data_IF_258363131292
#
_entry.id   IF_258363131292
#
_cell.length_a   1.000
_cell.length_b   1.000
_cell.length_c   1.000
_cell.angle_alpha   90.00
_cell.angle_beta   90.00
_cell.angle_gamma   90.00
#
_symmetry.space_group_name_H-M   'P 1'
#
loop_
_entity.id
_entity.type
_entity.pdbx_description
1 polymer ?
#
# COMPACT_ATOMS: atom_id res chain seq x y z
N UNK A 1 -19.86 14.04 -5.05
CA UNK A 1 -18.77 14.46 -4.78
C UNK A 1 -17.64 13.64 -4.67
N UNK A 2 -16.50 13.44 -5.42
CA UNK A 2 -16.02 11.88 -5.87
C UNK A 2 -14.79 11.93 -4.70
N UNK A 3 -15.14 10.75 -3.48
CA UNK A 3 -14.21 10.54 -3.04
C UNK A 3 -12.70 10.58 -3.08
N UNK A 4 -11.66 11.23 -3.46
CA UNK A 4 -10.72 11.28 -3.83
C UNK A 4 -9.24 11.87 -2.99
N UNK A 5 -8.44 10.88 -3.26
CA UNK A 5 -7.51 11.61 -2.48
C UNK A 5 -5.99 11.01 -2.38
N UNK A 6 -5.18 11.46 -2.55
CA UNK A 6 -3.59 11.09 -2.55
C UNK A 6 -3.14 9.73 -2.22
N UNK A 7 -3.06 8.43 -2.65
CA UNK A 7 -2.29 7.55 -2.29
C UNK A 7 -1.51 6.84 -2.68
N UNK A 8 -0.16 6.01 -2.10
CA UNK A 8 0.87 5.27 -2.91
C UNK A 8 0.69 3.89 -1.96
N UNK A 9 1.50 3.15 -2.73
CA UNK A 9 1.37 2.15 -2.68
C UNK A 9 2.98 0.94 -2.57
N UNK A 10 3.36 0.59 -1.69
CA UNK A 10 4.90 -0.26 -1.93
C UNK A 10 4.29 -1.58 -2.12
N UNK A 11 4.99 -2.71 -3.38
CA UNK A 11 5.14 -3.52 -3.90
C UNK A 11 6.32 -4.56 -3.62
N UNK A 12 6.11 -5.72 -3.39
CA UNK A 12 7.36 -6.48 -3.06
C UNK A 12 7.22 -7.95 -3.25
N UNK A 13 8.45 -8.31 -3.18
CA UNK A 13 8.14 -10.25 -2.90
C UNK A 13 8.75 -10.83 -4.18
N UNK A 14 8.33 -12.23 -4.18
CA UNK A 14 8.81 -13.12 -5.64
C UNK A 14 7.40 -12.39 -6.58
N UNK A 15 8.09 -12.08 -8.13
CA UNK A 15 7.17 -11.82 -8.95
C UNK A 15 7.63 -12.48 -10.33
N UNK A 16 6.63 -13.37 -10.59
CA UNK A 16 6.67 -13.92 -12.03
C UNK A 16 6.46 -13.26 -13.28
N UNK A 17 7.73 -13.21 -13.85
CA UNK A 17 7.98 -12.47 -15.60
C UNK A 17 6.61 -12.71 -16.17
N UNK A 18 6.03 -14.03 -16.32
CA UNK A 18 5.00 -13.89 -16.58
C UNK A 18 3.46 -13.40 -16.71
N UNK A 19 3.59 -12.51 -15.58
CA UNK A 19 2.66 -11.30 -14.77
C UNK A 19 2.92 -10.04 -15.36
N UNK A 20 4.12 -9.95 -15.48
CA UNK A 20 4.60 -8.60 -15.93
C UNK A 20 3.56 -7.81 -16.87
N UNK A 21 3.09 -8.20 -18.07
CA UNK A 21 2.30 -7.82 -18.66
C UNK A 21 1.14 -7.21 -17.84
N UNK A 22 0.59 -8.31 -17.21
CA UNK A 22 -0.68 -7.83 -16.44
C UNK A 22 -1.05 -6.52 -15.73
N UNK A 23 0.78 -6.68 -14.53
CA UNK A 23 0.91 -5.44 -13.88
C UNK A 23 0.79 -4.35 -14.42
N UNK A 24 1.67 -4.41 -15.70
CA UNK A 24 1.98 -3.20 -16.66
C UNK A 24 0.03 -2.28 -17.14
N UNK A 25 -0.43 -3.41 -17.47
CA UNK A 25 -2.26 -3.09 -17.52
C UNK A 25 -2.71 -2.47 -16.42
N UNK A 26 -2.64 -2.96 -15.17
CA UNK A 26 -3.61 -2.68 -14.01
C UNK A 26 -2.59 -1.18 -13.79
N UNK A 27 -1.10 -1.26 -13.90
CA UNK A 27 -0.69 0.14 -13.08
C UNK A 27 -1.10 0.89 -14.38
N UNK A 28 -1.27 1.27 -15.07
CA UNK A 28 -1.45 1.92 -16.40
C UNK A 28 -2.91 2.32 -16.04
N UNK A 29 -3.59 1.57 -15.97
CA UNK A 29 -5.24 1.93 -15.87
C UNK A 29 -5.58 2.19 -15.00
N UNK A 30 -4.73 2.63 -13.41
CA UNK A 30 -4.81 3.11 -12.30
C UNK A 30 -4.05 4.69 -12.38
N UNK A 31 -3.24 4.71 -13.58
CA UNK A 31 -2.85 5.88 -13.54
C UNK A 31 -1.58 6.36 -12.74
N UNK A 32 -0.81 5.04 -12.38
CA UNK A 32 0.68 5.30 -11.19
C UNK A 32 1.71 5.67 -11.77
N UNK A 33 2.22 6.35 -10.91
CA UNK A 33 3.76 6.97 -11.41
C UNK A 33 4.73 6.35 -9.90
N UNK A 34 5.64 6.70 -10.31
CA UNK A 34 6.71 6.29 -9.33
C UNK A 34 7.51 7.31 -8.65
N UNK A 35 6.96 8.33 -8.89
CA UNK A 35 6.85 9.89 -8.46
C UNK A 35 5.07 10.93 -8.24
N UNK A 36 5.55 11.66 -6.88
CA UNK A 36 4.08 12.42 -7.14
C UNK A 36 4.52 13.30 -8.64
N UNK A 37 2.80 13.56 -9.37
CA UNK A 37 2.92 14.42 -10.52
C UNK A 37 3.87 13.85 -11.63
N UNK A 38 4.66 12.42 -12.00
CA UNK A 38 5.72 11.97 -12.57
C UNK A 38 4.73 11.54 -13.66
N UNK A 39 5.72 11.07 -14.57
CA UNK A 39 5.48 10.38 -15.72
C UNK A 39 4.75 8.98 -15.52
N UNK A 40 3.59 7.97 -16.02
CA UNK A 40 3.42 6.98 -16.30
C UNK A 40 4.35 5.92 -16.14
N UNK A 41 3.95 5.00 -14.86
CA UNK A 41 5.20 3.78 -14.38
C UNK A 41 5.71 2.94 -16.11
N UNK A 42 6.50 2.37 -16.13
CA UNK A 42 6.86 1.49 -17.35
C UNK A 42 7.64 0.30 -16.51
N UNK A 43 7.62 -1.10 -16.83
CA UNK A 43 8.00 -2.26 -16.79
C UNK A 43 10.07 -2.02 -16.68
N UNK A 44 10.23 -0.96 -17.23
CA UNK A 44 11.73 -0.50 -17.86
C UNK A 44 12.60 -0.32 -16.13
N UNK A 45 11.53 0.36 -15.66
CA UNK A 45 11.58 1.30 -14.42
C UNK A 45 11.90 -0.02 -13.15
N UNK A 46 11.22 -1.12 -13.79
CA UNK A 46 11.43 -2.20 -12.68
C UNK A 46 12.47 -2.56 -11.89
N UNK A 47 13.37 -2.63 -11.23
CA UNK A 47 14.65 -2.77 -10.73
C UNK A 47 14.53 -3.96 -10.03
N UNK A 48 15.12 -5.60 -10.61
CA UNK A 48 15.42 -6.43 -9.68
C UNK A 48 16.34 -6.24 -8.06
N UNK A 49 15.90 -6.19 -6.96
CA UNK A 49 16.93 -6.05 -6.20
C UNK A 49 16.12 -4.78 -5.19
N UNK A 50 14.92 -4.10 -5.79
CA UNK A 50 14.09 -2.69 -5.01
C UNK A 50 12.59 -3.09 -4.49
N UNK A 51 11.94 -2.60 -3.91
CA UNK A 51 10.80 -2.68 -3.73
C UNK A 51 9.94 -1.51 -5.22
N UNK A 52 9.11 -1.82 -5.22
CA UNK A 52 8.33 -1.02 -5.82
C UNK A 52 7.18 -0.18 -5.68
N UNK A 53 7.23 1.25 -5.07
CA UNK A 53 6.62 2.93 -4.94
C UNK A 53 5.99 3.24 -6.18
N UNK A 54 4.45 2.99 -6.21
CA UNK A 54 3.33 3.68 -7.15
C UNK A 54 2.50 4.73 -6.20
N UNK A 55 2.19 5.89 -7.20
CA UNK A 55 1.77 7.03 -6.62
C UNK A 55 0.92 7.29 -7.30
N UNK A 56 -0.30 7.62 -7.21
CA UNK A 56 -1.15 8.90 -7.54
C UNK A 56 -1.84 9.88 -6.72
N UNK A 57 -2.27 10.85 -7.38
CA UNK A 57 -3.50 11.59 -7.05
C UNK A 57 -4.88 11.46 -7.53
N UNK A 58 -5.74 11.91 -6.82
CA UNK A 58 -7.38 11.98 -7.20
C UNK A 58 -7.58 10.10 -7.25
N UNK A 59 -7.10 9.14 -6.39
CA UNK A 59 -7.14 8.06 -6.44
C UNK A 59 -8.85 8.00 -6.00
N UNK A 60 -9.73 6.81 -6.14
CA UNK A 60 -10.76 7.34 -5.85
C UNK A 60 -11.18 6.24 -4.15
N UNK A 61 -11.73 6.80 -3.55
CA UNK A 61 -11.94 5.84 -1.73
C UNK A 61 -10.70 5.45 -1.43
N UNK A 62 -9.22 5.97 -1.84
CA UNK A 62 -7.80 6.21 -1.52
C UNK A 62 -7.34 4.56 -1.98
N UNK A 63 -8.39 3.88 -2.62
CA UNK A 63 -8.17 2.00 -2.69
C UNK A 63 -7.04 1.90 -4.32
N UNK A 64 -6.11 1.09 -4.42
CA UNK A 64 -5.67 0.64 -5.97
C UNK A 64 -6.51 -0.70 -5.94
N UNK A 65 -8.05 -0.76 -6.09
CA UNK A 65 -8.50 -2.05 -6.30
C UNK A 65 -7.99 -3.40 -7.28
N UNK A 66 -7.81 -2.56 -8.33
CA UNK A 66 -6.98 -3.99 -9.38
C UNK A 66 -6.08 -4.24 -8.61
N UNK A 67 -4.75 -3.40 -8.77
CA UNK A 67 -3.62 -3.89 -7.84
C UNK A 67 -3.70 -4.28 -6.57
N UNK A 68 -4.17 -3.90 -5.54
CA UNK A 68 -4.35 -4.76 -4.36
C UNK A 68 -4.69 -6.32 -4.31
N UNK A 69 -6.22 -6.15 -5.27
CA UNK A 69 -6.54 -7.71 -5.62
C UNK A 69 -5.35 -8.40 -6.65
N UNK A 70 -4.89 -7.59 -7.07
CA UNK A 70 -3.47 -8.43 -7.89
C UNK A 70 -2.38 -8.77 -7.19
N UNK A 71 -2.32 -8.12 -5.85
CA UNK A 71 -0.98 -8.29 -4.87
C UNK A 71 -1.42 -9.37 -4.05
N UNK A 72 -2.53 -9.44 -4.10
CA UNK A 72 -3.23 -10.49 -3.05
C UNK A 72 -3.47 -11.66 -3.53
N UNK A 73 -3.62 -11.84 -4.93
CA UNK A 73 -3.66 -13.29 -5.92
C UNK A 73 -2.49 -14.09 -5.83
N UNK A 74 -1.65 -12.84 -6.33
CA UNK A 74 0.08 -13.04 -6.46
C UNK A 74 0.37 -13.50 -5.65
N UNK A 75 0.20 -13.65 -3.85
CA UNK A 75 0.71 -13.43 -2.85
C UNK A 75 2.12 -12.16 -2.61
N UNK A 76 2.08 -11.05 -3.44
CA UNK A 76 3.17 -9.68 -3.54
C UNK A 76 2.95 -9.13 -1.85
N UNK A 77 3.54 -9.30 -1.28
CA UNK A 77 3.23 -8.66 -0.35
C UNK A 77 3.52 -6.88 -0.55
N UNK A 78 2.48 -6.01 0.48
CA UNK A 78 2.71 -4.70 0.26
C UNK A 78 2.10 -3.80 1.01
N UNK A 79 2.40 -2.53 0.81
CA UNK A 79 1.81 -1.38 2.08
C UNK A 79 1.52 -0.13 1.09
N UNK A 80 -0.04 0.09 1.29
CA UNK A 80 -0.51 0.96 0.88
C UNK A 80 -0.80 2.60 1.54
N UNK A 81 -0.57 3.41 1.51
CA UNK A 81 -1.30 4.49 2.39
C UNK A 81 -1.94 5.49 1.84
N UNK A 82 -2.77 6.31 1.96
CA UNK A 82 -4.22 6.82 1.63
C UNK A 82 -4.37 8.17 2.93
N UNK A 83 -4.36 9.18 1.97
CA UNK A 83 -4.69 10.39 2.86
C UNK A 83 -6.56 10.78 3.10
N UNK A 84 -6.58 11.33 3.75
CA UNK A 84 -7.95 11.71 4.91
C UNK A 84 -9.09 11.82 3.63
N UNK A 85 -10.36 11.58 3.69
CA UNK A 85 -11.15 12.68 3.14
C UNK A 85 -12.14 13.39 4.10
N UNK A 86 -12.04 14.37 4.28
CA UNK A 86 -12.49 14.81 5.53
C UNK A 86 -14.01 14.60 5.55
N UNK A 87 -14.63 14.45 6.54
CA UNK A 87 -15.95 14.64 6.95
C UNK A 87 -16.34 12.85 6.49
N UNK A 88 -15.45 12.02 5.98
CA UNK A 88 -15.79 10.62 5.08
C UNK A 88 -14.75 9.72 6.10
N UNK A 89 -13.29 9.77 5.94
CA UNK A 89 -12.65 8.68 6.86
C UNK A 89 -11.32 9.54 6.85
N UNK A 90 -10.70 9.19 7.76
CA UNK A 90 -9.25 9.81 8.17
C UNK A 90 -8.22 8.53 6.90
N UNK A 91 -7.18 9.45 7.21
CA UNK A 91 -5.54 8.57 6.40
C UNK A 91 -5.51 7.31 7.12
N UNK A 92 -5.10 6.15 6.20
CA UNK A 92 -5.04 4.89 6.65
C UNK A 92 -3.93 4.76 5.75
N UNK A 93 -3.13 3.60 6.72
CA UNK A 93 -2.44 2.20 5.95
C UNK A 93 -2.73 1.12 6.14
N UNK A 94 -2.73 0.30 4.95
CA UNK A 94 -3.29 -0.92 4.34
C UNK A 94 -2.01 -1.64 4.55
N UNK A 95 -1.96 -3.23 4.81
CA UNK A 95 -0.62 -4.11 5.18
C UNK A 95 -1.26 -5.11 4.96
N UNK A 96 -0.05 -5.70 3.45
CA UNK A 96 -0.91 -7.83 3.27
C UNK A 96 0.66 -7.77 3.41
N UNK A 97 0.89 -8.93 4.12
CA UNK A 97 2.28 -9.89 4.46
C UNK A 97 2.41 -10.57 3.47
N UNK A 98 2.07 -11.30 2.12
CA UNK A 98 1.97 -12.09 1.32
C UNK A 98 0.93 -13.34 1.62
N UNK A 99 0.30 -12.95 2.99
CA UNK A 99 -0.58 -14.20 3.43
C UNK A 99 -1.68 -13.56 4.26
N UNK A 100 -3.09 -14.35 4.44
CA UNK A 100 -4.07 -14.05 5.14
C UNK A 100 -4.47 -12.98 4.71
N UNK A 101 -5.33 -11.76 5.77
CA UNK A 101 -6.41 -10.85 4.80
C UNK A 101 -5.26 -9.53 5.23
N UNK A 102 -5.12 -8.75 4.51
CA UNK A 102 -4.75 -7.49 4.96
C UNK A 102 -5.47 -6.60 5.85
N UNK A 103 -4.12 -5.94 6.46
CA UNK A 103 -4.95 -5.61 7.83
C UNK A 103 -4.64 -3.58 7.75
N UNK A 104 -5.63 -3.15 8.01
CA UNK A 104 -5.76 -1.62 8.50
C UNK A 104 -5.35 -1.24 9.37
N UNK A 105 -4.48 0.15 9.65
CA UNK A 105 -4.13 1.01 10.61
C UNK A 105 -4.75 2.46 10.56
N UNK A 106 -5.32 3.59 10.82
CA UNK A 106 -5.15 4.77 11.14
C UNK A 106 -4.02 4.85 11.36
N UNK A 107 -3.77 5.95 10.22
CA UNK A 107 -2.54 7.43 9.96
C UNK A 107 -2.63 8.38 10.12
N UNK A 108 -1.89 9.48 9.84
CA UNK A 108 -1.80 10.67 9.78
C UNK A 108 -1.76 10.88 8.21
N UNK A 109 -1.67 12.51 7.81
CA UNK A 109 -1.02 12.70 6.69
C UNK A 109 0.16 12.53 6.28
N UNK A 110 0.68 12.31 7.09
CA UNK A 110 2.45 12.51 7.11
C UNK A 110 2.54 10.71 6.84
N UNK A 111 1.53 9.88 6.75
CA UNK A 111 1.87 8.51 6.94
C UNK A 111 2.95 7.93 8.14
N UNK A 112 2.24 8.46 9.72
CA UNK A 112 2.47 7.98 10.75
C UNK A 112 1.55 7.21 11.37
N UNK A 113 2.04 6.08 11.63
CA UNK A 113 0.62 5.31 12.06
C UNK A 113 -0.15 5.70 13.69
N UNK A 114 -1.19 5.84 13.98
CA UNK A 114 -1.55 6.22 14.92
C UNK A 114 -2.23 5.12 15.80
N UNK A 115 -2.30 5.69 17.02
CA UNK A 115 -3.62 4.34 18.06
C UNK A 115 -4.31 5.48 18.83
N UNK A 116 -5.55 5.34 18.67
CA UNK A 116 -6.31 5.79 20.04
C UNK A 116 -6.37 5.43 20.95
N UNK A 117 -6.63 5.82 22.32
CA UNK A 117 -7.08 5.67 23.50
C UNK A 117 -7.05 4.34 23.57
N UNK A 118 -8.77 4.13 23.56
CA UNK A 118 -9.67 3.30 23.70
C UNK A 118 -9.21 2.08 22.91
N UNK A 119 -8.17 2.09 21.33
CA UNK A 119 -7.56 1.03 21.00
C UNK A 119 -6.50 0.71 22.20
N UNK A 120 -5.31 1.62 22.35
CA UNK A 120 -4.30 1.15 23.18
C UNK A 120 -4.51 0.62 24.95
N UNK A 121 -6.21 0.76 25.32
CA UNK A 121 -6.51 -0.12 26.42
C UNK A 121 -6.79 -1.04 26.36
N UNK A 122 -7.41 -1.30 25.02
CA UNK A 122 -7.67 -3.12 24.80
C UNK A 122 -6.86 -3.74 24.17
N UNK A 123 -5.32 -3.25 23.85
CA UNK A 123 -4.20 -3.83 23.83
C UNK A 123 -3.79 -4.28 24.94
N UNK A 124 -4.09 -3.95 25.87
CA UNK A 124 -3.42 -3.87 27.74
C UNK A 124 -2.33 -4.20 27.85
N UNK A 125 -1.59 -4.09 26.87
CA UNK A 125 0.49 -4.74 27.36
C UNK A 125 0.83 -3.61 26.47
N UNK A 126 2.09 -2.39 26.68
CA UNK A 126 2.94 -2.10 25.98
C UNK A 126 3.76 -2.87 24.61
N UNK A 127 4.27 -4.16 24.93
CA UNK A 127 4.34 -5.72 24.17
C UNK A 127 3.64 -5.62 22.70
N UNK A 128 2.11 -5.48 23.35
CA UNK A 128 1.07 -6.03 21.92
C UNK A 128 0.86 -4.26 21.26
N UNK A 129 1.19 -3.37 22.03
CA UNK A 129 1.40 -1.54 21.79
C UNK A 129 2.22 -1.86 20.52
N UNK A 130 3.61 -2.10 20.90
CA UNK A 130 4.95 -1.77 20.21
C UNK A 130 4.36 -2.87 18.64
N UNK A 131 3.94 -4.24 19.42
CA UNK A 131 3.58 -5.27 17.98
C UNK A 131 2.55 -4.64 16.95
N UNK A 132 1.79 -3.75 17.26
CA UNK A 132 0.53 -2.94 16.48
C UNK A 132 1.80 -2.37 15.57
N UNK A 133 2.42 -1.31 16.38
CA UNK A 133 3.34 -0.74 14.99
C UNK A 133 4.45 -1.51 14.06
N UNK A 134 4.98 -2.72 14.81
CA UNK A 134 5.58 -3.75 14.16
C UNK A 134 4.87 -3.79 12.72
N UNK A 135 3.41 -4.03 12.88
CA UNK A 135 2.41 -4.89 12.12
C UNK A 135 2.43 -3.92 10.98
N UNK A 136 2.26 -2.88 11.42
CA UNK A 136 1.59 -1.10 10.36
C UNK A 136 3.25 -0.31 10.12
N UNK A 137 4.34 -0.88 10.64
CA UNK A 137 5.86 -0.46 9.75
C UNK A 137 5.98 -1.47 8.93
N UNK A 138 5.77 -2.73 8.87
CA UNK A 138 5.87 -3.55 8.08
C UNK A 138 6.53 -3.37 6.81
N UNK A 139 8.25 -3.65 7.02
CA UNK A 139 8.83 -3.61 6.07
C UNK A 139 8.85 -4.55 4.34
N UNK A 140 8.16 -3.80 3.68
CA UNK A 140 8.30 -4.68 1.86
C UNK A 140 9.47 -4.99 1.67
N UNK A 141 9.73 -6.48 1.11
CA UNK A 141 10.63 -6.83 1.07
C UNK A 141 11.02 -6.50 -0.92
N UNK A 142 12.19 -6.26 -0.94
CA UNK A 142 12.84 -6.06 -2.52
C UNK A 142 11.89 -7.13 -3.43
N UNK A 143 11.57 -6.52 -4.33
CA UNK A 143 11.32 -7.75 -5.50
C UNK A 143 12.35 -8.26 -6.35
N UNK A 144 11.84 -9.60 -6.79
CA UNK A 144 12.83 -10.77 -6.81
C UNK A 144 12.08 -11.43 -8.09
N UNK A 145 12.56 -11.30 -9.64
CA UNK A 145 11.69 -11.73 -11.09
C UNK A 145 12.44 -13.12 -10.87
N UNK A 146 11.03 -14.05 -10.88
CA UNK A 146 11.47 -15.32 -11.29
C UNK A 146 11.00 -15.73 -12.78
#
# INVERSE_FOLDING_TARGET
MTDRVSASITIGGVLDRSTLPELESIVRHEGLSTDWDGAPFHLAELVDGKSLTLKAHEVARGAFEALEAFCVRETLPFVRWSGACPGQWGAERLVFTGSGEPTRFPCDEDDYVVIGEDHLQRLATFEAALAYFEGANFVVPPIRLR
#
